data_IF_064293226585
#
_entry.id   IF_064293226585
#
_cell.length_a   1.000
_cell.length_b   1.000
_cell.length_c   1.000
_cell.angle_alpha   90.00
_cell.angle_beta   90.00
_cell.angle_gamma   90.00
#
_symmetry.space_group_name_H-M   'P 1'
#
loop_
_entity.id
_entity.type
_entity.pdbx_description
1 polymer ?
#
# COMPACT_ATOMS: atom_id res chain seq x y z
N UNK A 1 -5.60 -27.11 -13.73
CA UNK A 1 -6.39 -26.73 -12.74
C UNK A 1 -5.40 -26.61 -11.24
N UNK A 2 -5.28 -25.34 -10.54
CA UNK A 2 -4.97 -25.00 -9.57
C UNK A 2 -5.72 -25.71 -8.39
N UNK A 3 -4.86 -26.41 -7.81
CA UNK A 3 -5.02 -27.17 -6.63
C UNK A 3 -5.97 -26.29 -5.35
N UNK A 4 -6.63 -26.68 -4.30
CA UNK A 4 -6.79 -25.42 -3.20
C UNK A 4 -5.91 -24.83 -2.54
N UNK A 5 -5.14 -25.73 -2.74
CA UNK A 5 -3.28 -25.02 -1.68
C UNK A 5 -3.20 -23.47 -2.79
N UNK A 6 -3.17 -23.71 -3.88
CA UNK A 6 -2.81 -22.87 -4.57
C UNK A 6 -3.72 -21.55 -4.59
N UNK A 7 -4.75 -21.65 -4.40
CA UNK A 7 -5.85 -21.08 -4.14
C UNK A 7 -5.78 -19.99 -2.60
N UNK A 8 -5.73 -21.12 -2.00
CA UNK A 8 -5.32 -20.23 -0.64
C UNK A 8 -4.33 -19.00 -0.34
N UNK A 9 -3.38 -20.04 -1.10
CA UNK A 9 -1.63 -19.15 -0.76
C UNK A 9 -2.18 -17.77 -1.94
N UNK A 10 -2.81 -18.02 -3.01
CA UNK A 10 -2.81 -16.55 -3.73
C UNK A 10 -3.97 -15.61 -2.51
N UNK A 11 -5.19 -16.25 -2.26
CA UNK A 11 -5.82 -15.55 -1.07
C UNK A 11 -5.13 -14.77 0.25
N UNK A 12 -4.11 -15.36 0.21
CA UNK A 12 -2.93 -15.09 1.35
C UNK A 12 -1.77 -13.77 1.11
N UNK A 13 -2.12 -14.16 -0.03
CA UNK A 13 -1.24 -12.69 -0.59
C UNK A 13 -1.69 -11.71 -1.27
N UNK A 14 -2.36 -11.73 -1.69
CA UNK A 14 -3.78 -11.12 -1.79
C UNK A 14 -4.14 -9.94 -0.46
N UNK A 15 -3.95 -10.61 0.47
CA UNK A 15 -4.91 -9.76 1.96
C UNK A 15 -3.56 -8.99 2.48
N UNK A 16 -2.29 -9.96 2.07
CA UNK A 16 -0.94 -9.26 2.58
C UNK A 16 -1.02 -7.83 1.78
N UNK A 17 -0.81 -8.37 0.58
CA UNK A 17 -0.44 -7.26 -0.18
C UNK A 17 -1.44 -5.64 -0.13
N UNK A 18 -2.66 -6.24 0.38
CA UNK A 18 -4.19 -5.28 0.60
C UNK A 18 -3.62 -4.71 1.43
N UNK A 19 -3.06 -4.96 2.57
CA UNK A 19 -2.64 -4.62 4.01
C UNK A 19 -1.89 -3.47 3.72
N UNK A 20 -0.97 -4.02 3.77
CA UNK A 20 0.46 -3.30 2.92
C UNK A 20 0.20 -2.01 2.41
N UNK A 21 -0.92 -2.23 1.20
CA UNK A 21 -1.22 -1.13 0.27
C UNK A 21 -2.08 -0.26 0.71
N UNK A 22 -3.03 -0.35 2.08
CA UNK A 22 -3.60 0.26 2.50
C UNK A 22 -3.07 0.82 3.82
N UNK A 23 -1.71 0.64 4.29
CA UNK A 23 -0.85 1.35 5.37
C UNK A 23 0.14 2.61 4.59
N UNK A 24 -0.17 2.55 3.08
CA UNK A 24 0.26 3.99 2.60
C UNK A 24 0.04 4.94 2.54
N UNK A 25 0.72 6.55 3.39
CA UNK A 25 -0.33 7.41 3.67
C UNK A 25 -0.48 8.56 2.47
N UNK A 26 -1.62 7.55 1.98
CA UNK A 26 -2.19 8.51 0.84
C UNK A 26 -3.42 8.37 0.49
N UNK A 27 -4.75 9.52 0.87
CA UNK A 27 -6.04 9.06 0.34
C UNK A 27 -6.16 8.36 -0.98
N UNK A 28 -6.96 7.06 -1.18
CA UNK A 28 -8.65 7.56 -0.04
C UNK A 28 -7.97 5.97 0.84
N UNK A 29 -6.96 6.04 0.82
CA UNK A 29 -6.10 4.89 1.67
C UNK A 29 -6.11 4.64 3.12
N UNK A 30 -6.47 3.88 4.00
CA UNK A 30 -6.59 3.76 5.52
C UNK A 30 -5.56 4.22 5.96
N UNK A 31 -4.38 4.25 5.52
CA UNK A 31 -3.06 4.60 6.07
C UNK A 31 -2.63 6.18 6.27
N UNK A 32 -3.81 6.57 5.52
CA UNK A 32 -4.04 8.63 5.38
C UNK A 32 -5.11 8.96 6.61
N UNK A 33 -6.36 8.39 6.69
CA UNK A 33 -6.88 8.38 8.12
C UNK A 33 -6.12 8.27 9.57
N UNK A 34 -5.32 6.82 9.11
CA UNK A 34 -3.92 7.19 10.50
C UNK A 34 -3.58 8.10 10.72
N UNK A 35 -2.70 8.38 9.57
CA UNK A 35 -1.83 9.68 9.35
C UNK A 35 -2.44 11.09 10.20
N UNK A 36 -3.88 11.60 9.62
CA UNK A 36 -4.57 11.97 10.35
C UNK A 36 -4.44 11.93 11.61
N UNK A 37 -4.72 10.99 11.86
CA UNK A 37 -5.38 10.62 13.89
C UNK A 37 -3.84 10.73 14.60
N UNK A 38 -3.06 10.48 13.57
CA UNK A 38 -1.43 10.72 14.95
C UNK A 38 -1.06 11.65 14.72
N UNK A 39 -1.36 13.31 13.77
CA UNK A 39 -0.92 14.41 13.80
C UNK A 39 -1.52 14.96 14.69
N UNK A 40 -0.55 16.02 15.10
CA UNK A 40 -1.39 17.00 15.82
C UNK A 40 -2.08 17.82 15.49
N UNK A 41 -3.43 18.53 15.57
CA UNK A 41 -4.46 18.96 14.87
C UNK A 41 -4.26 20.17 14.01
N UNK A 42 -3.13 21.18 13.77
CA UNK A 42 -2.62 22.00 12.79
C UNK A 42 -2.08 21.36 11.40
N UNK A 43 -1.76 20.30 11.58
CA UNK A 43 -0.72 19.55 11.22
C UNK A 43 -1.80 18.87 10.07
N UNK A 44 -2.39 17.65 11.08
CA UNK A 44 -4.00 17.01 10.45
C UNK A 44 -4.67 18.07 9.66
N UNK A 45 -4.73 19.04 9.77
CA UNK A 45 -5.52 20.30 8.76
C UNK A 45 -5.14 20.29 7.90
N UNK A 46 -4.04 20.70 7.86
CA UNK A 46 -3.14 20.77 6.68
C UNK A 46 -2.86 19.66 5.78
N UNK A 47 -2.60 18.48 6.04
CA UNK A 47 -2.20 17.47 5.47
C UNK A 47 -3.84 16.79 5.16
N UNK A 48 -4.89 16.84 5.62
CA UNK A 48 -6.27 16.60 4.89
C UNK A 48 -5.95 17.51 3.49
N UNK A 49 -6.15 18.38 3.81
CA UNK A 49 -6.04 19.29 2.47
C UNK A 49 -5.38 18.28 0.63
N UNK A 50 -4.68 17.41 1.61
CA UNK A 50 -4.03 16.62 0.42
C UNK A 50 -4.62 15.27 0.03
N UNK A 51 -5.88 15.08 0.56
CA UNK A 51 -7.08 14.45 0.46
C UNK A 51 -7.21 14.31 -1.29
N UNK A 52 -7.73 15.30 -1.82
CA UNK A 52 -8.71 15.86 -2.90
C UNK A 52 -7.58 15.31 -3.86
N UNK A 53 -6.25 15.34 -3.48
CA UNK A 53 -4.44 14.85 -4.74
C UNK A 53 -4.72 13.20 -4.73
N UNK A 54 -5.30 12.67 -3.60
CA UNK A 54 -5.11 11.38 -2.96
C UNK A 54 -5.02 10.57 -4.27
N UNK A 55 -6.28 10.42 -5.21
CA UNK A 55 -6.45 9.35 -6.50
C UNK A 55 -5.47 9.73 -7.34
N UNK A 56 -5.21 10.81 -7.88
CA UNK A 56 -4.63 11.53 -8.52
C UNK A 56 -3.30 10.70 -8.55
N UNK A 57 -2.44 10.84 -7.48
CA UNK A 57 -1.43 10.57 -6.99
C UNK A 57 -1.08 8.93 -6.73
N UNK A 58 -2.08 8.54 -6.67
CA UNK A 58 -2.19 7.34 -6.34
C UNK A 58 -2.10 6.60 -8.18
N UNK A 59 -3.11 6.88 -8.85
CA UNK A 59 -3.05 6.34 -10.22
C UNK A 59 -1.74 6.74 -11.09
N UNK A 60 -0.91 8.29 -10.41
CA UNK A 60 0.41 8.15 -10.98
C UNK A 60 1.67 7.67 -10.44
N UNK A 61 1.15 7.01 -9.64
CA UNK A 61 2.32 5.81 -8.85
C UNK A 61 1.68 4.70 -9.50
N UNK A 62 0.65 4.10 -9.90
CA UNK A 62 0.56 3.09 -10.99
C UNK A 62 0.79 3.02 -12.17
N UNK A 63 0.54 4.10 -12.65
CA UNK A 63 1.00 4.42 -14.36
C UNK A 63 2.43 4.55 -14.45
N UNK A 64 3.56 5.51 -13.26
CA UNK A 64 4.75 5.21 -13.42
C UNK A 64 5.63 3.66 -13.50
N UNK A 65 4.76 3.26 -12.85
CA UNK A 65 5.52 1.39 -12.54
C UNK A 65 5.27 0.80 -14.00
N UNK A 66 4.50 1.56 -14.84
CA UNK A 66 3.93 0.40 -15.84
C UNK A 66 4.75 1.43 -16.88
N UNK A 67 4.81 2.88 -17.14
CA UNK A 67 5.09 3.72 -18.10
C UNK A 67 6.27 3.92 -18.19
N UNK A 68 7.80 4.17 -16.90
CA UNK A 68 8.91 4.13 -16.58
C UNK A 68 9.77 3.50 -16.26
N UNK A 69 10.83 2.99 -16.00
CA UNK A 69 11.69 1.63 -15.97
C UNK A 69 11.46 1.76 -14.45
N UNK A 70 11.16 2.52 -13.89
CA UNK A 70 10.84 2.87 -12.28
C UNK A 70 9.34 2.55 -11.79
N UNK A 71 9.20 1.99 -10.67
CA UNK A 71 8.29 1.22 -10.31
C UNK A 71 8.14 2.10 -8.78
N UNK A 72 8.06 3.05 -8.28
CA UNK A 72 7.90 3.77 -7.34
C UNK A 72 6.24 3.18 -6.14
N UNK A 73 6.19 2.26 -6.75
CA UNK A 73 4.75 2.02 -5.50
C UNK A 73 5.63 0.46 -5.05
N UNK A 74 6.08 -0.04 -5.87
CA UNK A 74 7.22 -1.29 -5.92
C UNK A 74 8.20 -1.36 -5.07
N UNK A 75 9.16 0.05 -5.30
CA UNK A 75 9.86 0.23 -4.40
C UNK A 75 9.60 0.41 -2.88
N UNK A 76 8.09 0.79 -2.99
CA UNK A 76 8.01 1.30 -1.20
C UNK A 76 7.46 -0.10 -0.73
N UNK A 77 6.49 -1.03 -1.75
CA UNK A 77 5.59 -2.20 -1.08
C UNK A 77 6.50 -3.68 -1.05
N UNK A 78 7.80 -3.43 -1.57
CA UNK A 78 8.82 -5.05 -1.60
C UNK A 78 9.26 -5.15 -0.38
N UNK A 79 9.79 -3.80 0.20
CA UNK A 79 10.85 -4.22 1.27
C UNK A 79 9.76 -4.65 2.30
N UNK A 80 8.71 -3.87 2.50
CA UNK A 80 7.36 -4.46 3.95
C UNK A 80 7.07 -5.73 3.44
N UNK A 81 6.37 -6.09 2.23
CA UNK A 81 5.78 -7.33 1.65
C UNK A 81 7.00 -8.39 1.82
N UNK A 82 8.32 -8.21 1.38
CA UNK A 82 9.54 -9.45 1.58
C UNK A 82 9.38 -9.76 3.53
N UNK A 83 9.48 -8.64 4.40
CA UNK A 83 9.40 -8.51 5.49
C UNK A 83 7.81 -9.88 6.38
N UNK A 84 7.32 -9.49 5.76
CA UNK A 84 6.24 -10.21 6.03
C UNK A 84 6.24 -11.70 5.38
N UNK A 85 6.39 -11.96 4.31
CA UNK A 85 6.71 -12.94 3.75
C UNK A 85 7.41 -14.03 4.39
N UNK A 86 8.39 -13.02 4.79
CA UNK A 86 9.85 -14.38 5.63
C UNK A 86 9.23 -14.38 7.37
N UNK A 87 8.36 -13.80 7.74
CA UNK A 87 7.86 -13.96 9.12
C UNK A 87 6.99 -14.77 8.96
N UNK A 88 6.06 -15.50 8.05
CA UNK A 88 4.95 -15.83 7.64
C UNK A 88 5.53 -17.45 7.59
N UNK A 89 6.56 -17.43 6.51
CA UNK A 89 7.28 -18.00 5.78
C UNK A 89 8.41 -19.23 6.43
N UNK A 90 8.90 -18.17 7.23
CA UNK A 90 10.41 -19.00 8.00
C UNK A 90 11.38 -18.43 7.37
N UNK A 91 11.85 -18.10 6.48
CA UNK A 91 13.30 -17.91 6.17
C UNK A 91 13.72 -16.32 5.59
#
# INVERSE_FOLDING_TARGET
LPGLGDILFSIILLNIGLAIFNLIPIAPLDGFSVALGLLPRRWALQYARLEQYGPIILVGLFAAGWILPIDPLGMLMRPVFSFFLKLFLGF
#
